data_IF_054952057723
#
_entry.id   IF_054952057723
#
_cell.length_a   1.000
_cell.length_b   1.000
_cell.length_c   1.000
_cell.angle_alpha   90.00
_cell.angle_beta   90.00
_cell.angle_gamma   90.00
#
_symmetry.space_group_name_H-M   'P 1'
#
loop_
_entity.id
_entity.type
_entity.pdbx_description
1 polymer ?
#
# COMPACT_ATOMS: atom_id res chain seq x y z
N UNK A 1 -27.68 -11.58 -12.35
CA UNK A 1 -27.01 -12.24 -11.83
C UNK A 1 -26.90 -12.33 -10.22
N UNK A 2 -27.40 -13.16 -9.18
CA UNK A 2 -27.08 -13.07 -8.09
C UNK A 2 -25.67 -13.19 -7.91
N UNK A 3 -24.93 -12.39 -7.29
CA UNK A 3 -23.43 -12.45 -6.36
C UNK A 3 -23.34 -13.74 -5.59
N UNK A 4 -22.27 -14.60 -6.06
CA UNK A 4 -22.12 -15.67 -5.04
C UNK A 4 -21.71 -15.00 -4.15
N UNK A 5 -21.59 -16.02 -2.46
CA UNK A 5 -20.94 -15.59 -1.78
C UNK A 5 -19.71 -16.37 -1.36
N UNK A 6 -18.40 -15.61 -0.78
CA UNK A 6 -17.69 -16.18 0.04
C UNK A 6 -17.42 -17.34 -0.14
N UNK A 7 -18.44 -18.13 1.18
CA UNK A 7 -18.33 -19.10 1.44
C UNK A 7 -18.89 -20.36 0.49
N UNK A 8 -19.76 -19.69 -1.03
CA UNK A 8 -20.47 -20.86 -1.64
C UNK A 8 -19.25 -20.79 -3.04
N UNK A 9 -18.26 -20.30 -2.76
CA UNK A 9 -16.99 -19.67 -3.59
C UNK A 9 -15.87 -20.87 -3.41
N UNK A 10 -15.60 -20.86 -2.06
CA UNK A 10 -14.70 -21.79 -1.23
C UNK A 10 -15.34 -23.62 -1.45
N UNK A 11 -16.91 -23.60 -1.48
CA UNK A 11 -17.55 -24.46 -1.26
C UNK A 11 -16.98 -25.56 -2.65
N UNK A 12 -17.88 -24.55 -3.87
CA UNK A 12 -17.35 -25.13 -5.31
C UNK A 12 -15.87 -25.21 -5.72
N UNK A 13 -15.35 -24.98 -5.31
CA UNK A 13 -13.58 -24.96 -5.61
C UNK A 13 -12.83 -25.92 -4.49
N UNK A 14 -14.01 -26.82 -3.25
CA UNK A 14 -13.25 -27.70 -2.88
C UNK A 14 -14.45 -28.64 -3.94
N UNK A 15 -15.48 -28.91 -4.10
CA UNK A 15 -15.92 -30.01 -5.01
C UNK A 15 -14.89 -29.86 -6.36
N UNK A 16 -15.17 -29.18 -6.92
CA UNK A 16 -14.14 -29.31 -8.28
C UNK A 16 -12.90 -29.96 -7.87
N UNK A 17 -12.38 -29.56 -6.81
CA UNK A 17 -10.66 -30.42 -6.64
C UNK A 17 -11.17 -32.21 -6.56
N UNK A 18 -12.79 -32.34 -5.68
CA UNK A 18 -12.64 -33.27 -5.10
C UNK A 18 -13.11 -34.24 -6.25
N UNK A 19 -13.30 -33.40 -7.48
CA UNK A 19 -13.86 -34.25 -9.07
C UNK A 19 -12.59 -34.21 -9.14
N UNK A 20 -11.57 -33.40 -9.43
CA UNK A 20 -10.48 -33.67 -10.64
C UNK A 20 -9.41 -34.82 -9.63
N UNK A 21 -9.75 -35.62 -8.51
CA UNK A 21 -9.27 -36.33 -7.72
C UNK A 21 -10.09 -37.77 -8.08
N UNK A 22 -11.37 -37.68 -8.27
CA UNK A 22 -12.10 -38.58 -9.29
C UNK A 22 -12.11 -38.94 -10.62
N UNK A 23 -12.13 -37.92 -11.14
CA UNK A 23 -11.64 -37.96 -12.40
C UNK A 23 -10.02 -38.70 -13.02
N UNK A 24 -9.03 -38.01 -12.02
CA UNK A 24 -8.00 -38.87 -11.94
C UNK A 24 -7.90 -40.59 -11.47
N UNK A 25 -8.03 -40.78 -10.51
CA UNK A 25 -8.77 -42.12 -10.11
C UNK A 25 -9.55 -43.35 -11.36
N UNK A 26 -10.34 -42.46 -12.14
CA UNK A 26 -11.32 -43.04 -13.08
C UNK A 26 -10.29 -43.36 -14.35
N UNK A 27 -9.66 -42.47 -14.79
CA UNK A 27 -8.47 -42.60 -15.37
C UNK A 27 -7.71 -43.79 -15.46
N UNK A 28 -7.51 -44.31 -13.64
CA UNK A 28 -6.59 -45.52 -13.94
C UNK A 28 -7.08 -46.65 -14.17
N UNK A 29 -8.54 -46.71 -14.24
CA UNK A 29 -9.11 -47.79 -14.16
C UNK A 29 -9.92 -47.65 -15.55
N UNK A 30 -9.94 -46.81 -16.44
CA UNK A 30 -10.34 -46.33 -18.10
C UNK A 30 -9.91 -47.25 -19.02
N UNK A 31 -10.16 -48.38 -19.58
CA UNK A 31 -9.93 -48.74 -20.90
C UNK A 31 -10.42 -48.35 -22.23
N UNK A 32 -9.62 -48.51 -23.44
CA UNK A 32 -9.69 -48.78 -24.76
C UNK A 32 -10.06 -46.95 -25.01
N UNK A 33 -11.02 -46.14 -24.88
CA UNK A 33 -11.00 -44.43 -26.05
C UNK A 33 -11.15 -43.72 -24.10
N UNK A 34 -12.04 -44.13 -23.78
CA UNK A 34 -12.04 -43.55 -21.91
C UNK A 34 -10.89 -43.04 -21.05
N UNK A 35 -9.67 -43.15 -21.12
CA UNK A 35 -8.67 -42.37 -20.73
C UNK A 35 -8.97 -40.40 -21.68
N UNK A 36 -9.00 -41.26 -23.15
CA UNK A 36 -8.79 -39.63 -23.65
C UNK A 36 -9.62 -38.69 -23.85
N UNK A 37 -10.97 -38.67 -23.35
CA UNK A 37 -12.01 -38.41 -23.11
C UNK A 37 -12.21 -37.82 -21.58
N UNK A 38 -11.80 -38.27 -20.61
CA UNK A 38 -11.32 -37.72 -19.41
C UNK A 38 -10.20 -37.13 -19.19
N UNK A 39 -9.19 -36.97 -20.04
CA UNK A 39 -8.19 -36.32 -20.39
C UNK A 39 -8.67 -35.00 -20.22
N UNK A 40 -9.73 -34.85 -21.51
CA UNK A 40 -9.78 -33.77 -21.90
C UNK A 40 -10.63 -32.94 -20.93
N UNK A 41 -11.96 -33.71 -20.23
CA UNK A 41 -12.76 -33.61 -19.29
C UNK A 41 -12.01 -32.86 -18.15
N UNK A 42 -10.91 -33.54 -17.57
CA UNK A 42 -9.95 -33.21 -16.37
C UNK A 42 -8.68 -31.74 -16.85
N UNK A 43 -8.48 -31.46 -17.83
CA UNK A 43 -8.11 -30.42 -18.40
C UNK A 43 -8.96 -29.12 -17.96
N UNK A 44 -10.41 -29.36 -18.27
CA UNK A 44 -11.67 -28.19 -18.13
C UNK A 44 -11.62 -28.12 -17.05
N UNK A 45 -11.77 -29.12 -16.35
CA UNK A 45 -11.77 -28.94 -14.46
C UNK A 45 -10.61 -28.21 -14.23
N UNK A 46 -9.14 -28.68 -14.34
CA UNK A 46 -8.27 -27.49 -13.80
C UNK A 46 -8.06 -26.44 -14.46
N UNK A 47 -8.70 -26.03 -15.87
CA UNK A 47 -8.75 -24.27 -16.24
C UNK A 47 -10.06 -23.65 -15.02
N UNK A 48 -11.21 -24.57 -15.27
CA UNK A 48 -12.37 -23.95 -14.52
C UNK A 48 -11.54 -23.70 -12.70
N UNK A 49 -11.07 -24.44 -12.04
CA UNK A 49 -10.27 -24.61 -10.69
C UNK A 49 -9.49 -23.41 -10.56
N UNK A 50 -8.27 -23.41 -11.85
CA UNK A 50 -7.54 -22.02 -11.78
C UNK A 50 -8.62 -20.94 -11.73
N UNK A 51 -9.42 -20.45 -12.42
CA UNK A 51 -10.06 -19.46 -12.32
C UNK A 51 -10.99 -19.02 -10.93
N UNK A 52 -11.51 -20.23 -10.44
CA UNK A 52 -12.51 -20.06 -9.48
C UNK A 52 -11.48 -19.82 -8.46
N UNK A 53 -9.99 -20.52 -8.09
CA UNK A 53 -9.06 -20.27 -6.92
C UNK A 53 -8.54 -19.29 -7.44
N UNK A 54 -8.46 -18.26 -8.55
CA UNK A 54 -8.02 -16.98 -8.81
C UNK A 54 -9.54 -15.94 -8.03
N UNK A 55 -10.46 -16.52 -8.92
CA UNK A 55 -11.65 -15.59 -7.75
C UNK A 55 -11.70 -15.37 -6.54
N UNK A 56 -11.75 -16.59 -5.93
CA UNK A 56 -12.09 -17.19 -4.61
C UNK A 56 -10.67 -16.22 -3.69
N UNK A 57 -9.76 -16.49 -3.84
CA UNK A 57 -8.36 -15.75 -3.53
C UNK A 57 -8.79 -14.29 -3.85
N UNK A 58 -8.88 -13.71 -4.55
CA UNK A 58 -9.58 -11.71 -4.52
C UNK A 58 -10.83 -11.90 -3.85
N UNK A 59 -11.45 -12.91 -3.72
CA UNK A 59 -12.87 -12.42 -2.76
C UNK A 59 -12.41 -12.56 -1.25
N UNK A 60 -11.18 -13.46 -0.77
CA UNK A 60 -11.41 -13.90 0.20
C UNK A 60 -9.75 -13.41 1.05
N UNK A 61 -8.84 -12.93 0.35
CA UNK A 61 -7.82 -12.49 0.60
C UNK A 61 -7.79 -10.97 0.03
N UNK A 62 -8.98 -10.52 -0.93
CA UNK A 62 -9.41 -8.82 -0.47
C UNK A 62 -8.98 -8.51 0.51
N UNK A 63 -8.07 -7.65 1.21
CA UNK A 63 -8.19 -6.74 2.29
C UNK A 63 -9.25 -6.27 2.41
N UNK A 64 -10.57 -6.15 3.18
CA UNK A 64 -11.10 -5.24 3.40
C UNK A 64 -10.79 -4.48 4.41
N UNK A 65 -10.23 -3.37 4.50
CA UNK A 65 -9.97 -2.17 5.18
C UNK A 65 -11.26 -2.38 6.22
N UNK A 66 -9.80 -2.53 7.64
CA UNK A 66 -10.97 -2.04 8.66
C UNK A 66 -11.35 -1.20 9.24
N UNK A 67 -12.44 -0.71 9.16
CA UNK A 67 -13.36 0.82 8.95
C UNK A 67 -13.22 1.65 10.39
N UNK A 68 -12.27 1.41 11.17
CA UNK A 68 -11.62 1.90 12.09
C UNK A 68 -9.86 2.14 12.58
N UNK A 69 -9.60 3.16 11.15
CA UNK A 69 -8.35 3.25 11.51
C UNK A 69 -8.43 4.61 12.05
N UNK A 70 -7.34 5.24 13.03
CA UNK A 70 -7.37 6.49 13.88
C UNK A 70 -6.91 7.59 12.11
N UNK A 71 -7.83 8.46 12.41
CA UNK A 71 -7.14 9.11 11.17
C UNK A 71 -7.02 10.74 11.89
N UNK A 72 -6.04 11.68 10.93
CA UNK A 72 -5.38 12.54 11.50
C UNK A 72 -5.48 13.34 10.26
N UNK A 73 -6.05 14.77 10.43
CA UNK A 73 -6.54 15.80 9.23
C UNK A 73 -5.43 16.88 9.11
N UNK A 74 -4.69 17.12 8.09
CA UNK A 74 -3.91 18.42 8.10
C UNK A 74 -4.80 19.37 7.11
N UNK A 75 -4.54 20.16 7.29
CA UNK A 75 -4.61 21.49 5.89
C UNK A 75 -3.25 21.97 5.48
N UNK A 76 -3.56 22.31 3.76
CA UNK A 76 -2.02 23.25 3.41
C UNK A 76 -2.01 22.63 1.59
N UNK A 77 -1.17 23.86 1.20
CA UNK A 77 -1.23 23.37 -0.58
C UNK A 77 -0.48 22.55 -1.14
N UNK A 78 -0.72 21.62 -1.74
CA UNK A 78 0.03 20.44 -2.47
C UNK A 78 1.16 21.17 -2.82
N UNK A 79 1.33 22.12 -3.94
CA UNK A 79 1.45 22.85 -4.96
C UNK A 79 2.88 23.68 -3.96
N UNK A 80 2.45 24.12 -2.55
CA UNK A 80 3.31 24.58 -2.39
C UNK A 80 4.26 23.81 -1.48
N UNK A 81 4.57 22.39 -1.34
CA UNK A 81 5.09 21.52 -0.64
C UNK A 81 6.47 21.48 -0.68
N UNK A 82 6.94 21.47 -2.40
CA UNK A 82 8.17 21.37 -3.02
C UNK A 82 8.80 23.02 -2.80
N UNK A 83 8.82 23.67 -3.02
CA UNK A 83 9.28 25.33 -2.21
C UNK A 83 9.28 25.44 -0.84
N UNK A 84 8.57 24.92 0.01
CA UNK A 84 8.58 25.04 1.29
C UNK A 84 9.87 24.05 1.78
N UNK A 85 9.84 22.79 1.75
CA UNK A 85 10.96 22.11 1.46
C UNK A 85 12.21 22.58 1.18
N UNK A 86 12.33 23.10 -0.14
CA UNK A 86 13.72 24.10 -0.66
C UNK A 86 13.84 24.57 0.38
N UNK A 87 13.33 25.41 0.90
CA UNK A 87 13.19 26.71 1.80
C UNK A 87 13.63 26.20 3.39
N UNK A 88 13.47 24.74 3.49
CA UNK A 88 13.96 24.41 4.86
C UNK A 88 15.51 23.29 4.76
N UNK A 89 16.18 23.46 3.21
CA UNK A 89 17.19 23.29 3.24
C UNK A 89 17.34 21.44 2.60
N UNK A 90 15.47 20.93 2.36
CA UNK A 90 15.86 19.64 1.58
C UNK A 90 16.38 19.86 0.17
N UNK A 91 17.11 18.43 -0.83
CA UNK A 91 17.81 18.63 -1.78
C UNK A 91 16.45 17.85 -2.47
N UNK A 92 16.10 17.72 -3.13
CA UNK A 92 15.38 17.55 -4.83
C UNK A 92 15.98 16.73 -5.28
N UNK A 93 15.50 14.87 -5.32
CA UNK A 93 15.61 14.18 -6.27
C UNK A 93 14.22 13.61 -7.23
N UNK A 94 14.53 13.53 -8.18
CA UNK A 94 13.68 13.38 -9.41
C UNK A 94 14.00 11.80 -9.36
N UNK A 95 11.92 11.35 -9.50
CA UNK A 95 12.05 9.78 -9.42
C UNK A 95 10.77 9.46 -10.44
N UNK A 96 11.30 8.49 -11.01
CA UNK A 96 9.85 8.10 -12.26
C UNK A 96 8.13 8.07 -11.50
N UNK A 97 8.40 8.40 -10.21
CA UNK A 97 6.82 8.55 -9.85
C UNK A 97 6.76 9.52 -9.44
N UNK A 98 7.83 10.58 -9.63
CA UNK A 98 7.46 12.06 -9.13
C UNK A 98 8.73 12.94 -8.19
N UNK A 99 8.66 13.39 -6.69
CA UNK A 99 10.25 13.95 -6.31
C UNK A 99 10.17 13.19 -4.89
N UNK A 100 11.30 12.93 -4.76
CA UNK A 100 11.64 12.88 -3.67
C UNK A 100 12.98 13.80 -2.28
N UNK A 101 12.55 14.57 -2.05
CA UNK A 101 13.10 15.09 -1.12
C UNK A 101 13.89 14.51 0.16
N UNK A 102 15.32 14.75 0.54
CA UNK A 102 15.97 14.56 1.57
C UNK A 102 16.65 15.80 2.08
N UNK A 103 16.34 15.70 3.60
CA UNK A 103 17.52 16.76 4.34
C UNK A 103 18.25 15.68 5.66
N UNK A 104 19.26 16.41 5.67
CA UNK A 104 20.03 15.96 7.43
C UNK A 104 20.20 16.98 8.26
N UNK A 105 19.89 16.53 9.30
CA UNK A 105 20.05 17.71 10.21
C UNK A 105 20.65 17.11 11.46
N UNK A 106 22.19 17.16 11.61
CA UNK A 106 22.87 16.72 12.65
C UNK A 106 22.62 14.92 12.94
N UNK A 107 22.25 14.23 13.90
CA UNK A 107 22.13 13.05 13.59
C UNK A 107 20.32 12.20 12.95
N UNK A 108 20.03 13.51 12.52
CA UNK A 108 18.35 13.01 12.26
C UNK A 108 18.25 13.18 10.75
N UNK A 109 18.01 11.74 10.01
CA UNK A 109 17.60 12.32 8.22
C UNK A 109 15.88 12.10 8.33
N UNK A 110 15.34 13.06 7.64
CA UNK A 110 14.12 13.74 7.03
C UNK A 110 13.78 13.43 5.47
N UNK A 111 12.43 12.72 5.28
CA UNK A 111 12.62 12.45 4.03
C UNK A 111 11.10 12.85 3.83
N UNK A 112 10.60 13.44 2.47
CA UNK A 112 9.88 13.04 1.78
C UNK A 112 9.37 13.13 0.63
N UNK A 113 8.57 12.06 -0.14
CA UNK A 113 8.53 11.62 -1.04
C UNK A 113 6.80 12.46 -1.92
N UNK A 114 7.04 12.84 -2.89
CA UNK A 114 5.43 13.59 -3.48
C UNK A 114 5.14 12.43 -4.25
N UNK A 115 4.08 11.69 -4.24
CA UNK A 115 4.07 10.79 -5.05
C UNK A 115 2.82 11.57 -6.20
N UNK A 116 3.42 11.40 -7.69
CA UNK A 116 2.58 12.34 -8.54
C UNK A 116 1.68 11.43 -9.45
N UNK A 117 2.40 10.09 -9.97
CA UNK A 117 2.16 8.89 -10.52
C UNK A 117 2.46 7.68 -9.67
N UNK A 118 1.05 7.16 -9.54
CA UNK A 118 0.84 5.53 -8.35
C UNK A 118 1.01 4.68 -9.43
N UNK A 119 0.54 4.30 -10.19
CA UNK A 119 0.58 3.12 -11.08
C UNK A 119 2.66 2.90 -10.81
N UNK A 120 3.04 4.24 -11.15
CA UNK A 120 4.37 3.82 -11.33
C UNK A 120 5.56 3.99 -9.60
N UNK A 121 4.43 4.63 -9.16
CA UNK A 121 5.24 4.14 -7.12
C UNK A 121 5.15 2.64 -7.12
N UNK A 122 4.03 1.92 -7.56
CA UNK A 122 3.62 0.74 -6.64
C UNK A 122 4.56 -0.26 -7.43
N UNK A 123 4.24 0.04 -9.56
CA UNK A 123 4.76 -0.77 -9.93
C UNK A 123 6.29 -0.75 -10.89
N UNK A 124 6.78 -0.09 -9.58
CA UNK A 124 8.55 -0.03 -10.16
C UNK A 124 8.87 -1.10 -10.13
N UNK A 125 8.88 -1.50 -11.74
CA UNK A 125 10.15 -2.61 -11.74
C UNK A 125 11.42 -2.41 -11.12
N UNK A 126 12.26 -3.18 -10.64
CA UNK A 126 13.16 -2.57 -10.11
C UNK A 126 14.91 -2.44 -11.54
N UNK A 127 14.41 -0.84 -11.34
CA UNK A 127 15.10 -0.47 -12.39
C UNK A 127 16.15 -0.18 -12.03
N UNK A 128 17.61 -0.66 -12.66
CA UNK A 128 18.59 -0.88 -12.09
C UNK A 128 19.16 0.13 -11.38
N UNK A 129 19.38 0.52 -10.31
CA UNK A 129 20.38 1.03 -9.42
C UNK A 129 20.56 2.49 -10.49
N UNK A 130 19.42 3.37 -9.84
CA UNK A 130 19.93 4.84 -9.98
C UNK A 130 21.00 5.07 -9.24
N UNK A 131 22.18 5.65 -10.62
CA UNK A 131 23.25 5.90 -9.94
C UNK A 131 23.87 7.35 -8.91
N UNK A 132 22.82 6.94 -7.91
CA UNK A 132 22.78 7.67 -6.32
C UNK A 132 24.07 6.87 -5.98
N UNK A 133 25.17 7.85 -5.80
CA UNK A 133 26.15 7.59 -4.94
C UNK A 133 25.67 7.19 -3.70
N UNK A 134 25.77 6.59 -2.50
CA UNK A 134 25.09 6.71 -1.14
C UNK A 134 25.49 7.69 -0.55
N UNK A 135 24.73 8.20 0.09
CA UNK A 135 25.17 9.77 0.65
C UNK A 135 25.98 9.28 1.97
N UNK A 136 26.89 9.42 2.34
CA UNK A 136 27.38 8.82 3.35
C UNK A 136 27.42 10.05 4.44
N UNK A 137 26.63 10.87 4.58
CA UNK A 137 25.44 11.13 5.93
C UNK A 137 24.83 11.10 6.43
N UNK A 138 24.10 9.84 5.73
CA UNK A 138 23.74 8.78 6.42
C UNK A 138 23.63 8.09 6.84
N UNK A 139 24.75 7.32 6.89
CA UNK A 139 26.22 6.56 7.92
C UNK A 139 25.76 7.29 9.23
N UNK A 140 25.76 8.59 8.97
CA UNK A 140 25.97 8.97 10.87
C UNK A 140 24.90 9.45 11.07
N UNK A 141 23.54 9.03 10.72
CA UNK A 141 22.20 9.49 11.34
C UNK A 141 21.60 8.12 12.47
N UNK A 142 21.09 8.55 13.33
CA UNK A 142 20.72 7.78 14.39
C UNK A 142 19.26 7.40 13.99
N UNK A 143 19.16 8.50 13.89
CA UNK A 143 17.12 8.35 13.49
C UNK A 143 16.66 9.05 12.05
N UNK A 144 15.59 8.17 11.28
CA UNK A 144 15.16 8.80 9.97
C UNK A 144 13.83 9.00 10.24
N UNK A 145 13.37 10.03 9.92
CA UNK A 145 11.58 10.28 9.73
C UNK A 145 11.02 10.44 8.05
N UNK A 146 10.13 10.23 7.83
CA UNK A 146 9.70 10.60 6.39
C UNK A 146 8.07 10.35 6.17
N UNK A 147 7.71 11.35 5.36
CA UNK A 147 6.22 11.38 4.45
C UNK A 147 6.23 11.02 3.00
N UNK A 148 5.51 9.95 3.08
CA UNK A 148 4.96 10.11 1.80
C UNK A 148 3.82 10.99 1.18
N UNK A 149 3.61 11.89 0.18
CA UNK A 149 2.71 12.38 -0.14
C UNK A 149 2.01 12.36 -1.42
N UNK A 150 0.85 11.56 -1.35
CA UNK A 150 0.19 10.87 -2.69
C UNK A 150 -0.63 12.30 -2.74
N UNK A 151 -0.88 12.69 -4.19
CA UNK A 151 -1.62 13.88 -4.60
C UNK A 151 -2.71 13.10 -4.97
N UNK A 152 -3.06 11.87 -5.80
CA UNK A 152 -4.42 11.25 -6.30
C UNK A 152 -3.97 9.80 -5.69
N UNK A 153 -5.30 9.10 -5.17
CA UNK A 153 -5.33 8.17 -5.31
C UNK A 153 -6.58 6.94 -5.59
N UNK A 154 -6.42 5.84 -5.89
CA UNK A 154 -7.55 5.14 -6.77
C UNK A 154 -7.96 4.18 -5.65
N UNK A 155 -9.12 3.19 -5.48
CA UNK A 155 -9.62 2.54 -4.76
C UNK A 155 -8.81 1.58 -4.51
N UNK A 156 -8.42 0.92 -5.29
CA UNK A 156 -7.47 -0.10 -5.15
C UNK A 156 -6.55 -0.04 -4.84
N UNK A 157 -6.05 1.04 -4.51
CA UNK A 157 -4.38 1.23 -3.78
C UNK A 157 -4.50 2.11 -1.97
N UNK A 158 -5.86 2.69 -2.26
CA UNK A 158 -5.92 3.08 -0.98
C UNK A 158 -5.86 2.05 0.24
N UNK A 159 -6.26 1.03 -0.12
CA UNK A 159 -6.14 -0.47 0.67
C UNK A 159 -4.50 -0.86 1.15
N UNK A 160 -3.10 0.08 0.64
CA UNK A 160 -1.86 -0.26 0.49
C UNK A 160 -1.71 0.89 1.95
N UNK A 161 -2.37 1.89 1.81
CA UNK A 161 -1.82 3.28 2.67
C UNK A 161 -1.20 2.70 4.41
N UNK A 162 -2.77 2.14 4.81
CA UNK A 162 -2.43 1.43 6.22
C UNK A 162 -1.30 0.77 6.63
N UNK A 163 -0.41 0.36 5.76
CA UNK A 163 1.09 -0.18 5.79
C UNK A 163 2.29 0.62 5.77
N UNK A 164 1.83 2.07 5.43
CA UNK A 164 3.11 2.99 5.25
C UNK A 164 2.70 3.66 7.03
N UNK A 165 2.04 4.01 7.72
CA UNK A 165 1.90 4.46 9.06
C UNK A 165 3.13 3.17 10.13
N UNK A 166 4.58 3.31 10.11
CA UNK A 166 5.21 2.67 11.17
C UNK A 166 6.31 3.09 11.86
N UNK A 167 6.84 2.49 13.05
CA UNK A 167 7.21 3.37 14.05
C UNK A 167 8.22 1.97 14.92
N UNK A 168 9.25 2.04 14.38
CA UNK A 168 10.72 0.96 14.92
C UNK A 168 11.30 2.03 16.13
N UNK A 169 12.23 1.41 16.52
CA UNK A 169 13.47 1.72 17.28
C UNK A 169 14.52 3.18 16.99
N UNK A 170 14.41 3.20 15.66
CA UNK A 170 14.75 4.53 14.82
C UNK A 170 14.63 5.09 13.64
N UNK A 171 12.99 4.40 13.23
CA UNK A 171 12.86 5.19 12.30
C UNK A 171 11.17 5.34 12.73
N UNK A 172 10.83 6.29 11.63
CA UNK A 172 9.21 6.69 11.75
C UNK A 172 8.75 7.10 10.15
N UNK A 173 7.76 6.48 9.75
CA UNK A 173 7.16 6.60 8.78
C UNK A 173 5.78 6.85 8.45
N UNK A 174 5.17 7.56 7.62
CA UNK A 174 3.87 7.82 7.45
C UNK A 174 3.57 7.74 6.11
N UNK A 175 2.24 8.07 5.58
CA UNK A 175 1.69 8.55 4.42
C UNK A 175 0.72 9.86 4.90
N UNK A 176 0.27 10.71 3.61
CA UNK A 176 -0.41 11.40 3.73
C UNK A 176 -1.12 11.67 2.62
N UNK A 177 -2.66 11.19 2.34
CA UNK A 177 -2.71 11.60 1.07
C UNK A 177 -4.01 13.22 0.93
N UNK A 178 -3.41 13.72 0.06
CA UNK A 178 -3.98 14.65 -0.38
C UNK A 178 -5.54 14.53 -0.87
N UNK A 179 -6.04 15.23 -0.86
CA UNK A 179 -7.82 15.39 -0.88
C UNK A 179 -8.47 16.79 -1.08
N UNK A 180 -9.12 16.66 -1.93
CA UNK A 180 -9.93 18.22 -1.86
C UNK A 180 -9.54 19.17 -1.41
N UNK A 181 -10.00 20.59 -0.92
CA UNK A 181 -10.08 21.78 -0.17
C UNK A 181 -8.72 21.51 0.45
N UNK A 182 -7.47 21.54 -0.18
CA UNK A 182 -6.46 21.41 0.68
C UNK A 182 -6.33 20.67 1.63
N UNK A 183 -6.94 19.89 1.65
CA UNK A 183 -6.95 18.86 3.00
C UNK A 183 -6.02 17.56 2.93
N UNK A 184 -5.46 16.95 3.73
CA UNK A 184 -4.70 15.84 4.15
C UNK A 184 -4.81 14.79 4.74
N UNK A 185 -4.83 13.58 4.72
CA UNK A 185 -5.19 12.75 5.51
C UNK A 185 -4.57 11.26 5.52
N UNK A 186 -3.62 11.50 7.23
CA UNK A 186 -3.22 10.85 7.74
C UNK A 186 -3.71 9.12 8.01
N UNK A 187 -3.86 8.53 6.82
CA UNK A 187 -4.36 7.14 7.01
C UNK A 187 -3.73 6.31 7.93
N UNK A 188 -4.20 5.72 9.32
CA UNK A 188 -4.21 4.93 9.94
C UNK A 188 -2.52 5.55 10.93
N UNK A 189 -3.28 6.50 11.27
CA UNK A 189 -2.01 7.66 12.44
C UNK A 189 -1.62 6.72 13.97
N UNK A 190 -0.77 7.05 13.67
CA UNK A 190 0.10 6.34 15.26
C UNK A 190 0.59 7.52 15.63
N UNK A 191 0.15 7.98 17.08
CA UNK A 191 0.98 9.00 17.44
C UNK A 191 2.85 8.35 17.52
N UNK A 192 3.64 9.77 17.35
CA UNK A 192 5.25 9.73 17.25
C UNK A 192 5.34 9.51 19.00
N UNK A 193 6.42 8.57 19.29
CA UNK A 193 7.21 8.80 20.17
C UNK A 193 7.48 9.66 20.60
N UNK A 194 7.99 10.02 21.66
CA UNK A 194 8.74 11.31 22.50
C UNK A 194 9.82 11.86 21.86
N UNK A 195 10.70 10.73 21.48
CA UNK A 195 12.10 10.59 20.53
C UNK A 195 11.70 11.40 19.08
N UNK A 196 10.65 10.95 18.49
CA UNK A 196 10.31 11.30 17.15
C UNK A 196 9.34 12.65 17.31
N UNK A 197 8.47 12.99 18.15
CA UNK A 197 7.84 14.25 18.40
C UNK A 197 8.53 15.35 17.74
N UNK A 198 9.58 15.81 18.35
CA UNK A 198 10.03 16.79 17.86
C UNK A 198 10.37 17.05 16.46
N UNK A 199 11.31 15.80 15.97
CA UNK A 199 11.19 15.78 14.44
C UNK A 199 10.10 15.73 13.00
N UNK A 200 8.99 14.82 14.04
CA UNK A 200 7.87 14.85 13.24
C UNK A 200 7.32 16.54 12.96
N UNK A 201 6.99 16.79 14.55
CA UNK A 201 6.23 18.42 14.10
C UNK A 201 7.66 19.44 13.33
N UNK A 202 8.74 18.77 13.10
CA UNK A 202 9.34 19.88 11.95
C UNK A 202 8.99 19.38 10.87
N UNK A 203 9.17 18.25 10.75
CA UNK A 203 8.74 17.82 9.26
C UNK A 203 7.59 18.54 8.86
N UNK A 204 6.82 18.27 9.22
CA UNK A 204 4.81 19.15 9.28
C UNK A 204 5.14 20.21 8.81
N UNK A 205 5.83 20.99 9.50
CA UNK A 205 6.02 22.40 9.80
C UNK A 205 7.15 22.66 8.57
N UNK A 206 7.91 22.18 7.91
CA UNK A 206 8.94 22.28 6.51
C UNK A 206 7.75 21.74 5.27
N UNK A 207 7.04 21.08 5.40
CA UNK A 207 5.74 21.04 4.33
C UNK A 207 4.51 22.04 4.56
N UNK A 208 5.02 22.82 5.66
CA UNK A 208 3.65 23.88 5.64
C UNK A 208 2.11 23.35 5.75
N UNK A 209 2.13 22.41 6.74
CA UNK A 209 0.90 21.97 7.06
C UNK A 209 0.59 21.99 8.55
N UNK A 210 -0.72 22.04 8.96
CA UNK A 210 -0.98 22.64 9.86
C UNK A 210 -2.08 21.46 10.40
N UNK A 211 -2.07 21.04 11.28
CA UNK A 211 -3.80 19.92 12.31
C UNK A 211 -4.96 20.75 12.38
N UNK A 212 -5.74 19.90 11.35
CA UNK A 212 -6.89 20.81 11.40
C UNK A 212 -7.99 19.46 13.00
N UNK A 213 -7.83 20.64 13.55
CA UNK A 213 -8.54 20.20 15.55
C UNK A 213 -9.58 19.43 15.30
N UNK A 214 -10.29 19.62 14.44
CA UNK A 214 -11.83 18.99 14.66
C UNK A 214 -11.79 17.38 13.82
N UNK A 215 -11.63 16.76 14.13
CA UNK A 215 -11.56 15.28 13.82
C UNK A 215 -11.12 14.12 14.28
N UNK A 216 -11.64 14.22 15.66
CA UNK A 216 -12.02 12.98 15.96
C UNK A 216 -13.26 12.46 15.70
N UNK A 217 -13.02 11.92 14.42
CA UNK A 217 -14.60 10.93 14.13
C UNK A 217 -14.31 9.74 14.51
N UNK A 218 -14.56 9.34 15.94
CA UNK A 218 -15.22 7.72 15.60
C UNK A 218 -16.51 7.92 15.21
N UNK A 219 -16.18 7.31 14.13
CA UNK A 219 -17.73 6.68 13.05
C UNK A 219 -18.53 5.77 14.41
N UNK A 220 -19.49 6.82 15.07
CA UNK A 220 -20.11 5.46 15.59
C UNK A 220 -21.02 4.74 14.76
N UNK A 221 -21.47 3.55 15.38
CA UNK A 221 -22.24 2.67 14.79
C UNK A 221 -23.50 3.03 14.85
N UNK A 222 -24.24 2.84 13.66
CA UNK A 222 -25.63 2.53 13.66
C UNK A 222 -26.06 1.13 12.31
#
# INVERSE_FOLDING_TARGET
>A
MKKLSKKATWIIVAALFVLAILLIIACTFAQGNWPKVLMVILGIDFIALTLLIQRASILTFRYKPKTNYITKDYTGEFDSIPASLKKCGFTERKEAYGKSFLWIEGTIAYKCNLVLDIEKYFNQQVEEETNTKPNKALEKCDRFIGFEVFKEIDEDNLVKLPDFSLQGTNIYYTALLYQEDNLFKCLNYLEPDEKFVDAFNRLLSCLNLEEKKDSIITEDIA
#
